data_IF_976302454545
#
_entry.id   IF_976302454545
#
_cell.length_a   1.000
_cell.length_b   1.000
_cell.length_c   1.000
_cell.angle_alpha   90.00
_cell.angle_beta   90.00
_cell.angle_gamma   90.00
#
_symmetry.space_group_name_H-M   'P 1'
#
loop_
_entity.id
_entity.type
_entity.pdbx_description
1 polymer ?
#
# COMPACT_ATOMS: atom_id res chain seq x y z
N UNK A 1 19.38 9.18 7.72
CA UNK A 1 19.05 10.39 6.55
C UNK A 1 19.12 10.00 4.99
N UNK A 2 18.22 10.52 4.78
CA UNK A 2 17.68 10.21 3.24
C UNK A 2 18.56 11.21 2.44
N UNK A 3 19.12 10.71 1.91
CA UNK A 3 20.16 11.31 0.09
C UNK A 3 19.09 12.60 -0.35
N UNK A 4 19.15 13.59 -0.94
CA UNK A 4 18.60 14.46 -1.16
C UNK A 4 18.15 14.13 -2.53
N UNK A 5 18.63 13.03 -3.41
CA UNK A 5 18.21 12.57 -4.31
C UNK A 5 17.18 11.44 -4.56
N UNK A 6 16.98 11.05 -3.23
CA UNK A 6 16.08 9.83 -2.97
C UNK A 6 14.80 10.77 -2.89
N UNK A 7 14.95 11.98 -2.44
CA UNK A 7 13.63 12.95 -2.26
C UNK A 7 12.78 13.78 -3.35
N UNK A 8 13.65 13.20 -4.69
CA UNK A 8 13.79 13.94 -6.06
C UNK A 8 14.21 15.24 -6.27
N UNK A 9 15.25 15.77 -5.54
CA UNK A 9 15.88 17.04 -5.09
C UNK A 9 16.93 17.29 -5.72
N UNK A 10 17.08 17.36 -7.21
CA UNK A 10 18.19 18.22 -7.83
C UNK A 10 19.31 19.83 -7.02
N UNK A 11 20.25 19.24 -6.95
CA UNK A 11 21.16 20.24 -6.54
C UNK A 11 21.27 21.61 -7.85
N UNK A 12 21.02 22.58 -7.63
CA UNK A 12 21.19 23.59 -8.84
C UNK A 12 21.70 24.16 -8.08
N UNK A 13 23.07 24.64 -8.36
CA UNK A 13 24.59 25.76 -7.56
C UNK A 13 23.76 24.99 -6.00
N UNK A 14 23.50 26.49 -5.53
CA UNK A 14 23.30 26.52 -3.80
C UNK A 14 21.77 26.71 -3.98
N UNK A 15 21.12 26.26 -4.66
CA UNK A 15 19.28 25.75 -4.20
C UNK A 15 19.36 24.10 -4.63
N UNK A 16 17.95 23.96 -4.33
CA UNK A 16 17.10 22.83 -4.74
C UNK A 16 16.02 22.79 -5.73
N UNK A 17 16.08 22.24 -6.80
CA UNK A 17 14.40 21.94 -7.34
C UNK A 17 13.64 20.48 -7.12
N UNK A 18 12.47 20.47 -7.29
CA UNK A 18 12.02 19.39 -7.39
C UNK A 18 12.00 18.87 -9.16
N UNK A 19 12.95 17.64 -9.02
CA UNK A 19 12.56 17.05 -10.09
C UNK A 19 11.10 16.55 -10.16
N UNK A 20 10.44 17.23 -10.93
CA UNK A 20 8.91 16.62 -11.76
C UNK A 20 8.87 15.65 -12.50
N UNK A 21 9.80 15.34 -13.38
CA UNK A 21 10.34 14.05 -14.28
C UNK A 21 10.72 12.86 -13.80
N UNK A 22 10.90 13.19 -12.24
CA UNK A 22 12.02 11.72 -11.73
C UNK A 22 10.71 11.44 -10.84
N UNK A 23 9.75 10.25 -11.15
CA UNK A 23 8.88 9.51 -10.48
C UNK A 23 9.01 9.10 -8.89
N UNK A 24 10.03 10.17 -8.47
CA UNK A 24 10.48 9.94 -7.03
C UNK A 24 9.06 9.91 -6.41
N UNK A 25 8.40 8.61 -5.57
CA UNK A 25 7.53 8.11 -4.75
C UNK A 25 8.19 8.32 -2.83
N UNK A 26 9.22 8.33 -2.57
CA UNK A 26 9.55 8.35 -1.57
C UNK A 26 8.83 9.53 -0.49
N UNK A 27 8.94 10.84 -1.35
CA UNK A 27 8.82 11.98 -0.84
C UNK A 27 7.31 11.81 -0.12
N UNK A 28 6.28 11.99 -1.24
CA UNK A 28 5.06 11.38 -0.47
C UNK A 28 5.02 10.40 0.13
N UNK A 29 5.60 9.10 0.16
CA UNK A 29 5.57 8.24 1.14
C UNK A 29 5.63 8.90 2.31
N UNK A 30 7.04 9.19 2.47
CA UNK A 30 7.50 9.86 3.96
C UNK A 30 6.89 10.63 4.49
N UNK A 31 5.91 11.31 3.76
CA UNK A 31 4.93 12.67 4.45
C UNK A 31 3.95 12.30 4.80
N UNK A 32 3.34 10.91 3.80
CA UNK A 32 1.78 10.31 4.53
C UNK A 32 2.17 9.60 5.54
N UNK A 33 3.43 8.73 6.28
CA UNK A 33 3.26 8.88 7.12
C UNK A 33 3.40 9.63 8.58
N UNK A 34 4.09 10.65 8.14
CA UNK A 34 4.16 12.13 9.01
C UNK A 34 2.64 12.40 9.44
N UNK A 35 1.44 12.43 8.31
CA UNK A 35 0.56 13.06 8.47
C UNK A 35 -0.85 11.80 9.51
N UNK A 36 -0.51 10.40 9.03
CA UNK A 36 -0.62 9.09 9.53
C UNK A 36 -0.99 9.12 11.23
N UNK A 37 -2.49 9.43 11.51
CA UNK A 37 -2.88 8.96 12.71
C UNK A 37 -1.78 8.11 13.72
N UNK A 38 -1.37 8.02 14.86
CA UNK A 38 -0.45 6.79 15.71
C UNK A 38 -0.86 5.96 15.63
N UNK A 39 -2.51 5.92 15.79
CA UNK A 39 -3.17 4.86 15.93
C UNK A 39 -3.29 2.89 15.00
N UNK A 40 -2.57 3.96 13.45
CA UNK A 40 -2.45 2.61 12.64
C UNK A 40 -1.42 2.50 12.23
N UNK A 41 -0.45 2.47 13.53
CA UNK A 41 0.65 1.68 13.71
C UNK A 41 0.49 0.82 14.24
N UNK A 42 -0.63 0.36 14.60
CA UNK A 42 -0.81 -0.52 15.75
C UNK A 42 -0.71 -1.89 15.27
N UNK A 43 -0.52 -3.38 15.94
CA UNK A 43 -0.44 -4.33 15.26
C UNK A 43 -2.03 -5.16 14.84
N UNK A 44 -1.67 -5.62 13.31
CA UNK A 44 -2.71 -5.78 12.84
C UNK A 44 -3.14 -4.38 11.66
N UNK A 45 -2.27 -3.43 11.89
CA UNK A 45 -2.18 -2.34 10.55
C UNK A 45 -0.83 -2.15 10.24
N UNK A 46 0.08 -2.00 11.06
CA UNK A 46 1.36 -1.78 10.94
C UNK A 46 2.11 -2.67 9.94
N UNK A 47 2.48 -1.79 9.16
CA UNK A 47 3.02 -2.75 7.72
C UNK A 47 2.08 -2.72 6.84
N UNK A 48 1.30 -4.00 6.43
CA UNK A 48 0.25 -3.72 5.31
C UNK A 48 -0.37 -2.80 5.25
N UNK A 49 -1.17 -1.97 6.36
CA UNK A 49 -2.04 -0.62 5.87
C UNK A 49 -1.06 0.03 6.45
N UNK A 50 -0.48 0.49 6.62
CA UNK A 50 0.31 2.07 6.90
C UNK A 50 1.58 2.36 5.91
N UNK A 51 2.27 1.21 5.60
CA UNK A 51 2.85 1.34 4.28
C UNK A 51 2.28 1.37 2.66
N UNK A 52 1.60 0.19 2.74
CA UNK A 52 0.32 0.47 1.75
C UNK A 52 -0.51 1.87 1.23
N UNK A 53 -0.94 2.24 2.59
CA UNK A 53 -1.64 3.81 2.58
C UNK A 53 -0.27 4.64 2.33
N UNK A 54 0.45 4.96 2.49
CA UNK A 54 1.30 5.57 1.76
C UNK A 54 2.28 5.35 0.60
N UNK A 55 2.20 4.14 0.44
CA UNK A 55 2.18 3.93 -1.24
C UNK A 55 1.50 3.72 -2.18
N UNK A 56 0.43 3.75 -1.68
CA UNK A 56 -1.21 4.37 -2.09
C UNK A 56 -1.25 5.95 -2.58
N UNK A 57 -0.85 6.82 -1.58
CA UNK A 57 -0.83 8.50 -1.77
C UNK A 57 0.49 8.65 -2.68
N UNK A 58 1.48 8.09 -2.50
CA UNK A 58 2.74 8.07 -3.72
C UNK A 58 2.34 7.67 -4.89
N UNK A 59 1.85 6.72 -5.21
CA UNK A 59 1.67 6.13 -6.35
C UNK A 59 0.37 7.10 -7.15
N UNK A 60 -0.76 7.65 -6.39
CA UNK A 60 -1.84 8.61 -6.65
C UNK A 60 -1.48 9.33 -7.87
N UNK A 61 -2.14 9.91 -8.83
CA UNK A 61 -1.75 11.06 -9.56
C UNK A 61 -2.43 12.17 -8.79
N UNK A 62 -1.34 13.43 -8.70
CA UNK A 62 -1.98 14.79 -8.05
C UNK A 62 -1.64 16.31 -8.86
N UNK A 63 -2.73 16.12 -9.22
CA UNK A 63 -2.25 17.47 -9.99
C UNK A 63 -3.36 18.50 -9.84
N UNK A 64 -3.14 20.10 -9.96
CA UNK A 64 -3.86 20.93 -9.81
C UNK A 64 -4.38 20.82 -8.44
N UNK A 65 -3.80 20.77 -7.46
CA UNK A 65 -4.21 20.47 -5.98
C UNK A 65 -5.02 19.52 -5.45
N UNK A 66 -5.32 18.41 -6.18
CA UNK A 66 -6.31 17.38 -5.82
C UNK A 66 -5.87 16.11 -6.64
N UNK A 67 -6.23 15.10 -5.51
CA UNK A 67 -5.40 13.23 -6.11
C UNK A 67 -6.64 13.01 -6.83
N UNK A 68 -6.34 11.97 -8.02
CA UNK A 68 -6.66 11.27 -8.69
C UNK A 68 -7.31 9.92 -8.80
N UNK A 69 -7.42 9.23 -7.07
CA UNK A 69 -8.26 8.73 -6.68
C UNK A 69 -9.09 7.36 -7.24
N UNK A 70 -9.44 7.80 -7.92
CA UNK A 70 -10.57 6.89 -9.07
C UNK A 70 -9.92 6.55 -10.44
N UNK A 71 -9.64 7.24 -10.55
CA UNK A 71 -9.03 7.02 -12.14
C UNK A 71 -7.32 6.58 -12.04
N UNK A 72 -6.73 6.06 -10.61
CA UNK A 72 -5.17 5.62 -10.40
C UNK A 72 -4.69 4.29 -10.53
N UNK A 73 -6.29 3.28 -11.18
CA UNK A 73 -5.32 1.69 -11.22
C UNK A 73 -4.46 1.17 -12.00
N UNK A 74 -4.13 2.23 -13.08
CA UNK A 74 -3.32 1.74 -14.01
C UNK A 74 -2.14 1.93 -13.27
N UNK A 75 -1.78 2.95 -13.03
CA UNK A 75 -0.52 3.81 -12.20
C UNK A 75 -0.14 2.62 -10.87
N UNK A 76 -1.22 2.15 -9.76
CA UNK A 76 -1.15 1.17 -9.15
C UNK A 76 -0.15 -0.10 -9.41
N UNK A 77 -1.03 -0.38 -10.70
CA UNK A 77 -1.11 -1.77 -11.50
C UNK A 77 0.40 -1.80 -11.94
N UNK A 78 0.63 -0.56 -12.79
CA UNK A 78 2.12 -0.71 -13.33
C UNK A 78 3.17 -0.42 -12.29
N UNK A 79 3.21 0.59 -11.06
CA UNK A 79 4.08 0.49 -10.10
C UNK A 79 4.17 -1.08 -9.34
N UNK A 80 3.17 -1.53 -9.07
CA UNK A 80 3.44 -3.34 -8.73
C UNK A 80 3.64 -3.84 -9.29
N UNK A 81 3.53 -4.44 -10.59
CA UNK A 81 3.67 -5.66 -11.70
C UNK A 81 4.42 -5.20 -12.39
N UNK A 82 5.75 -3.68 -12.27
CA UNK A 82 6.83 -3.90 -13.29
C UNK A 82 7.64 -2.83 -12.95
N UNK A 83 9.08 -2.78 -13.23
CA UNK A 83 9.76 -1.49 -12.94
C UNK A 83 9.62 -0.38 -13.52
N UNK A 84 10.02 1.12 -13.05
CA UNK A 84 9.32 2.08 -13.25
C UNK A 84 10.26 2.48 -14.75
N UNK A 85 9.98 3.32 -15.21
CA UNK A 85 10.94 3.88 -16.47
C UNK A 85 12.60 3.59 -16.73
N UNK A 86 12.94 4.21 -15.38
CA UNK A 86 14.32 4.38 -15.04
C UNK A 86 15.18 3.13 -14.39
N UNK A 87 13.94 2.04 -14.21
CA UNK A 87 14.74 0.52 -13.17
C UNK A 87 14.44 1.01 -12.17
N UNK A 88 14.06 2.33 -11.46
CA UNK A 88 13.62 2.99 -9.92
C UNK A 88 12.09 2.85 -9.59
N UNK A 89 11.84 2.73 -8.81
CA UNK A 89 10.46 3.00 -8.18
C UNK A 89 9.50 2.40 -8.54
N UNK A 90 9.73 0.93 -9.24
CA UNK A 90 8.72 -0.12 -8.87
C UNK A 90 8.59 -0.94 -8.52
N UNK A 91 7.86 -2.18 -7.80
CA UNK A 91 8.12 -3.71 -7.07
C UNK A 91 8.34 -4.59 -7.58
N UNK A 92 8.25 -4.71 -9.19
CA UNK A 92 8.41 -5.57 -9.61
C UNK A 92 8.10 -7.47 -9.62
N UNK A 93 6.72 -7.19 -8.71
CA UNK A 93 5.73 -8.26 -8.66
C UNK A 93 5.47 -9.53 -9.71
N UNK A 94 5.07 -8.69 -11.05
CA UNK A 94 5.11 -9.43 -12.13
C UNK A 94 3.14 -9.67 -12.16
N UNK A 95 2.77 -10.46 -12.75
CA UNK A 95 1.02 -9.95 -13.16
C UNK A 95 0.36 -11.54 -12.34
N UNK A 96 1.15 -12.26 -11.84
CA UNK A 96 1.34 -13.71 -11.55
C UNK A 96 1.96 -13.72 -9.86
N UNK A 97 1.06 -13.28 -9.25
CA UNK A 97 1.67 -12.93 -7.62
C UNK A 97 0.98 -14.43 -6.22
N UNK A 98 2.17 -14.90 -6.17
CA UNK A 98 2.01 -16.10 -5.05
C UNK A 98 2.41 -15.56 -3.76
N UNK A 99 1.04 -15.20 -2.73
CA UNK A 99 0.99 -14.07 -1.57
C UNK A 99 0.95 -15.43 -0.24
N UNK A 100 1.35 -15.02 0.68
CA UNK A 100 1.25 -16.27 2.00
C UNK A 100 0.18 -15.90 2.34
N UNK A 101 -0.61 -16.68 3.39
CA UNK A 101 -2.22 -16.65 4.15
C UNK A 101 -2.16 -15.10 4.56
N UNK A 102 -3.02 -15.22 4.34
CA UNK A 102 -3.74 -13.22 4.03
C UNK A 102 -3.07 -12.98 5.69
N UNK A 103 -4.03 -13.99 6.88
CA UNK A 103 -3.68 -13.48 8.03
C UNK A 103 -2.15 -13.27 8.35
N UNK A 104 -1.90 -14.63 8.26
CA UNK A 104 0.06 -14.26 8.84
C UNK A 104 0.11 -13.11 8.23
N UNK A 105 0.59 -12.75 6.49
CA UNK A 105 0.80 -11.43 6.76
C UNK A 105 0.23 -10.35 6.85
N UNK A 106 -1.15 -9.98 7.39
CA UNK A 106 -1.15 -8.80 8.07
C UNK A 106 -1.26 -8.84 9.89
N UNK A 107 -0.58 -9.74 10.53
CA UNK A 107 -0.39 -10.10 11.43
C UNK A 107 1.09 -10.12 11.53
N UNK A 108 1.92 -10.40 10.59
CA UNK A 108 3.57 -10.43 10.70
C UNK A 108 4.39 -9.10 11.61
N UNK A 109 5.14 -9.21 12.38
CA UNK A 109 6.09 -8.56 13.12
C UNK A 109 6.76 -7.11 11.93
N UNK A 110 6.59 -6.02 11.81
CA UNK A 110 7.12 -4.94 11.13
C UNK A 110 8.95 -5.29 10.83
N UNK A 111 9.53 -5.34 11.36
CA UNK A 111 10.88 -6.27 11.63
C UNK A 111 10.58 -7.37 10.49
N UNK A 112 9.75 -8.27 10.39
CA UNK A 112 9.73 -8.82 9.15
C UNK A 112 9.35 -8.31 7.94
N UNK A 113 8.34 -7.63 8.01
CA UNK A 113 7.66 -6.34 6.75
C UNK A 113 8.52 -6.07 6.41
N UNK A 114 9.35 -5.49 7.05
CA UNK A 114 10.72 -4.75 6.22
C UNK A 114 11.93 -5.65 5.56
N UNK A 115 11.65 -6.75 6.14
CA UNK A 115 13.35 -7.30 5.88
C UNK A 115 13.38 -8.56 4.88
N UNK A 116 13.84 -9.10 4.64
CA UNK A 116 13.68 -9.64 3.23
C UNK A 116 13.16 -9.65 1.92
N UNK A 117 11.91 -10.04 2.62
CA UNK A 117 10.81 -10.28 1.65
C UNK A 117 10.18 -8.17 1.79
N UNK A 118 10.98 -7.75 1.73
CA UNK A 118 10.10 -6.08 2.23
C UNK A 118 9.77 -5.48 0.70
N UNK A 119 10.58 -5.58 -1.04
CA UNK A 119 9.88 -5.12 -1.95
C UNK A 119 8.63 -6.52 -2.19
N UNK A 120 8.75 -6.98 -2.04
CA UNK A 120 7.20 -7.87 -1.96
C UNK A 120 5.92 -7.23 -1.12
N UNK A 121 6.41 -7.50 -0.05
CA UNK A 121 5.29 -6.82 1.26
C UNK A 121 5.08 -5.15 0.75
N UNK A 122 5.79 -4.17 0.17
CA UNK A 122 5.40 -3.24 -0.20
C UNK A 122 4.11 -2.96 -1.00
N UNK A 123 4.62 -3.53 -2.20
CA UNK A 123 3.71 -4.30 -3.48
C UNK A 123 2.74 -4.84 -2.84
N UNK A 124 2.36 -5.88 -2.25
CA UNK A 124 1.20 -6.37 -2.01
C UNK A 124 0.30 -5.42 -1.25
N UNK A 125 0.94 -5.03 0.23
CA UNK A 125 0.26 -3.74 0.90
C UNK A 125 -0.33 -2.91 0.24
N UNK A 126 0.19 -2.21 -1.30
CA UNK A 126 -0.31 -1.77 -1.66
C UNK A 126 -1.55 -2.35 -2.38
N UNK A 127 -1.55 -3.31 -3.36
CA UNK A 127 -2.89 -4.29 -3.83
C UNK A 127 -4.18 -4.05 -2.56
N UNK A 128 -3.67 -4.79 -1.48
CA UNK A 128 -4.89 -4.38 -0.36
C UNK A 128 -5.31 -3.39 0.13
N UNK A 129 -4.57 -2.12 0.25
CA UNK A 129 -5.31 -1.14 0.24
C UNK A 129 -5.81 -0.51 -0.85
N UNK A 130 -5.53 -0.72 -2.34
CA UNK A 130 -6.32 -0.48 -3.69
C UNK A 130 -7.34 -0.92 -2.89
N UNK A 131 -7.42 -2.60 -2.62
CA UNK A 131 -8.66 -3.64 -2.61
C UNK A 131 -9.36 -2.51 -2.18
N UNK A 132 -9.49 -2.35 -0.55
CA UNK A 132 -9.98 -2.13 -0.06
C UNK A 132 -10.99 -0.79 0.17
N UNK A 133 -10.16 0.63 -0.30
CA UNK A 133 -10.89 1.57 -1.09
C UNK A 133 -11.28 1.54 -2.18
N UNK A 134 -10.81 0.72 -3.23
CA UNK A 134 -12.01 1.19 -4.75
C UNK A 134 -12.73 -0.14 -5.57
N UNK A 135 -12.35 -1.69 -4.52
CA UNK A 135 -12.75 -2.72 -4.56
C UNK A 135 -13.53 -3.52 -4.20
N UNK A 136 -13.81 -3.47 -2.87
CA UNK A 136 -14.57 -3.96 -2.38
C UNK A 136 -15.91 -3.34 -2.08
N UNK A 137 -16.92 -4.01 -2.57
CA UNK A 137 -18.35 -3.37 -2.91
C UNK A 137 -18.53 -2.90 -1.22
N UNK A 138 -18.46 -3.27 -0.27
CA UNK A 138 -18.78 -2.04 0.96
C UNK A 138 -17.51 -1.74 1.80
N UNK A 139 -17.62 -0.58 1.42
CA UNK A 139 -16.39 0.22 1.98
C UNK A 139 -16.58 0.48 3.52
N UNK A 140 -17.84 0.27 4.34
CA UNK A 140 -18.00 0.51 5.47
C UNK A 140 -16.69 -0.82 6.22
N UNK A 141 -16.41 -1.73 5.96
CA UNK A 141 -15.40 -2.64 6.59
C UNK A 141 -14.39 -1.89 6.90
N UNK A 142 -13.90 -1.06 5.94
CA UNK A 142 -12.38 -0.63 6.22
C UNK A 142 -13.19 0.89 6.90
N UNK A 143 -13.88 1.68 7.06
CA UNK A 143 -13.88 2.19 7.88
C UNK A 143 -14.04 1.48 9.43
N UNK A 144 -15.35 1.10 9.48
CA UNK A 144 -14.84 0.19 10.64
C UNK A 144 -13.82 -0.26 11.11
N UNK A 145 -12.63 -0.69 10.52
CA UNK A 145 -11.68 -1.58 11.14
C UNK A 145 -10.23 -0.03 11.47
N UNK A 146 -10.60 1.27 10.44
CA UNK A 146 -10.16 2.27 10.98
C UNK A 146 -10.61 2.67 12.06
N UNK A 147 -11.67 2.54 12.35
CA UNK A 147 -12.39 3.61 14.00
C UNK A 147 -12.29 2.62 14.72
N UNK A 148 -11.88 0.86 14.73
CA UNK A 148 -11.64 0.25 15.79
C UNK A 148 -10.19 0.28 16.22
N UNK A 149 -9.47 0.83 15.61
CA UNK A 149 -7.93 0.82 15.84
C UNK A 149 -7.64 2.11 16.49
N UNK A 150 -8.79 3.40 15.92
CA UNK A 150 -8.62 4.58 16.69
C UNK A 150 -9.49 4.35 17.95
N UNK A 151 -10.15 3.65 18.37
CA UNK A 151 -11.19 2.62 19.53
C UNK A 151 -9.47 1.69 20.56
N UNK A 152 -8.39 1.58 20.04
CA UNK A 152 -7.29 1.27 20.66
C UNK A 152 -7.49 -0.88 20.43
N UNK A 153 -8.18 -1.10 19.02
CA UNK A 153 -8.66 -2.39 19.21
C UNK A 153 -7.23 -2.85 18.59
N UNK A 154 -6.24 -4.02 18.37
CA UNK A 154 -4.98 -4.17 17.64
C UNK A 154 -5.57 -5.85 17.14
N UNK A 155 -4.14 -6.04 16.39
CA UNK A 155 -4.15 -7.46 15.94
C UNK A 155 -5.32 -7.67 15.72
N UNK A 156 -5.67 -9.32 16.03
CA UNK A 156 -6.95 -10.20 15.56
C UNK A 156 -8.15 -9.53 16.01
N UNK A 157 -8.27 -8.69 16.71
CA UNK A 157 -9.40 -8.01 17.00
C UNK A 157 -9.95 -6.58 16.35
N UNK A 158 -8.71 -5.75 15.88
CA UNK A 158 -9.12 -5.01 14.65
C UNK A 158 -8.88 -5.81 13.06
N UNK A 159 -8.15 -6.98 13.29
CA UNK A 159 -9.14 -7.68 11.68
C UNK A 159 -10.34 -8.18 11.56
N UNK A 160 -10.63 -8.42 12.71
CA UNK A 160 -12.10 -9.27 13.02
C UNK A 160 -12.96 -8.07 12.46
N UNK A 161 -12.98 -7.03 12.94
CA UNK A 161 -13.71 -6.33 12.72
C UNK A 161 -13.72 -5.48 10.81
N UNK A 162 -12.29 -6.05 10.59
CA UNK A 162 -12.45 -5.61 8.73
C UNK A 162 -12.81 -6.98 8.26
N UNK A 163 -12.87 -8.40 8.97
CA UNK A 163 -13.56 -9.45 8.40
C UNK A 163 -14.92 -9.49 7.97
N UNK A 164 -15.76 -8.47 8.71
CA UNK A 164 -17.03 -8.61 9.20
C UNK A 164 -17.80 -9.55 9.25
N UNK A 165 -17.74 -10.83 9.77
CA UNK A 165 -18.11 -12.01 9.90
C UNK A 165 -17.72 -13.17 8.93
N UNK A 166 -16.58 -12.68 7.86
CA UNK A 166 -16.08 -13.36 6.66
C UNK A 166 -14.92 -14.26 7.32
N UNK A 167 -14.87 -15.57 6.69
CA UNK A 167 -13.51 -16.24 7.08
C UNK A 167 -12.13 -15.75 6.07
N UNK A 168 -11.00 -16.01 6.91
CA UNK A 168 -10.05 -15.44 5.89
C UNK A 168 -9.75 -15.86 4.11
N UNK A 169 -10.49 -17.00 4.30
CA UNK A 169 -10.56 -18.32 2.74
C UNK A 169 -11.27 -16.96 2.10
N UNK A 170 -12.88 -16.98 2.59
CA UNK A 170 -13.52 -16.28 1.86
C UNK A 170 -12.75 -14.78 1.25
N UNK A 171 -12.52 -13.27 2.37
CA UNK A 171 -11.37 -12.70 1.88
C UNK A 171 -10.21 -12.92 0.51
N UNK A 172 -9.36 -13.65 0.92
CA UNK A 172 -8.25 -14.06 0.01
C UNK A 172 -9.26 -14.63 -1.23
N UNK A 173 -10.09 -15.25 -1.45
CA UNK A 173 -10.82 -15.54 -2.29
C UNK A 173 -11.34 -14.44 -3.21
N UNK A 174 -12.44 -13.16 -2.46
CA UNK A 174 -12.34 -11.70 -2.93
C UNK A 174 -11.50 -11.23 -3.48
N UNK A 175 -10.23 -10.85 -2.93
CA UNK A 175 -9.36 -10.29 -3.12
C UNK A 175 -8.91 -10.63 -4.64
N UNK A 176 -8.58 -12.09 -4.74
CA UNK A 176 -7.89 -13.05 -5.65
C UNK A 176 -9.11 -12.85 -7.13
N UNK A 177 -10.26 -12.81 -6.68
CA UNK A 177 -10.99 -12.66 -8.02
C UNK A 177 -11.26 -11.34 -7.95
N UNK A 178 -10.60 -10.24 -7.56
CA UNK A 178 -11.52 -8.54 -7.50
C UNK A 178 -9.98 -8.43 -8.21
N UNK A 179 -8.74 -8.93 -8.01
CA UNK A 179 -7.74 -8.39 -9.08
C UNK A 179 -7.35 -9.27 -10.10
N UNK A 180 -7.78 -10.70 -10.21
CA UNK A 180 -8.19 -11.29 -11.62
C UNK A 180 -8.34 -10.57 -12.38
N UNK A 181 -9.74 -9.91 -12.33
CA UNK A 181 -10.71 -9.13 -12.99
C UNK A 181 -10.17 -8.17 -13.90
N UNK A 182 -9.20 -8.00 -13.14
CA UNK A 182 -7.99 -6.20 -13.25
C UNK A 182 -6.67 -6.98 -14.10
N UNK A 183 -6.50 -8.04 -14.29
CA UNK A 183 -5.10 -8.46 -14.73
C UNK A 183 -4.53 -9.00 -13.95
N UNK A 184 -4.62 -9.01 -12.93
CA UNK A 184 -3.43 -9.58 -11.86
C UNK A 184 -4.04 -10.54 -11.23
N UNK A 185 -3.53 -11.78 -11.58
CA UNK A 185 -3.57 -13.01 -10.60
C UNK A 185 -2.71 -13.00 -9.38
N UNK A 186 -3.70 -13.41 -8.19
CA UNK A 186 -3.17 -13.68 -6.82
C UNK A 186 -3.41 -15.11 -6.26
N UNK A 187 -2.18 -15.99 -6.28
CA UNK A 187 -2.36 -17.19 -5.58
C UNK A 187 -2.01 -16.89 -3.77
N UNK A 188 -3.08 -17.17 -3.65
CA UNK A 188 -2.50 -17.62 -2.08
C UNK A 188 -2.31 -18.65 -1.28
N UNK A 189 -0.99 -19.07 -0.51
CA UNK A 189 -0.76 -20.69 -0.09
C UNK A 189 -1.65 -20.84 0.96
#
# INVERSE_FOLDING_TARGET
MFPFDSLGLKKLGSSYSYDYKGKNKVLPHEITHQLTDREYFQVGARGWFSEGLSDYVAVTPYRSGKFFVRTNLSEIKDYVTAYGEDGRGGRALGKEINAPNLKDYMLQPYSSFTGENGGFNYGFALLLTYYYFQMEEDTSNIKAFLKALKNGKKGEEALDVLLNGRSWDEMEAQISKAWKSRGVRIHFN
#
